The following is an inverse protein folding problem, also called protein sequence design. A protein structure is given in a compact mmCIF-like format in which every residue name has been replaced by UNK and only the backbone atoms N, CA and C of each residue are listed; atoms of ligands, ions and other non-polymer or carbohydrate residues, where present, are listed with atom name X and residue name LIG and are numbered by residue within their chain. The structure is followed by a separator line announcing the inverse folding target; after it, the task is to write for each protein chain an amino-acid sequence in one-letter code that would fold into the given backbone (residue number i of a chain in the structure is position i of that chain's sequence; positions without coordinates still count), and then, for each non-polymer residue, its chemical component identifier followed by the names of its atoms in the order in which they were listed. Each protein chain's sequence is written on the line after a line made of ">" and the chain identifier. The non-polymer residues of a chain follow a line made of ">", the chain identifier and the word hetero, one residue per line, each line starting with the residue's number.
data_IF_055752614462
#
_entry.id   IF_055752614462
#
_cell.length_a   1.000
_cell.length_b   1.000
_cell.length_c   1.000
_cell.angle_alpha   90.00
_cell.angle_beta   90.00
_cell.angle_gamma   90.00
#
_symmetry.space_group_name_H-M   'P 1'
#
loop_
_entity.id
_entity.type
_entity.pdbx_description
1 polymer ?
#
# COMPACT_ATOMS: atom_id res chain seq x y z
N UNK A 1 -32.77 -11.86 -4.73
CA UNK A 1 -32.68 -10.10 -4.74
C UNK A 1 -33.61 -9.50 -3.70
N UNK A 2 -32.59 -9.00 -2.86
CA UNK A 2 -33.30 -8.04 -1.55
C UNK A 2 -33.48 -6.70 -2.28
N UNK A 3 -34.68 -6.36 -2.12
CA UNK A 3 -34.66 -4.70 -2.44
C UNK A 3 -34.07 -3.83 -2.19
N UNK A 4 -33.03 -3.15 -2.58
CA UNK A 4 -32.49 -2.27 -1.97
C UNK A 4 -33.48 -1.50 -1.22
N UNK A 5 -33.22 -0.57 -0.09
CA UNK A 5 -34.33 0.36 0.46
C UNK A 5 -33.89 1.23 0.27
N UNK A 6 -35.05 2.46 0.05
CA UNK A 6 -34.91 3.52 -0.14
C UNK A 6 -34.10 4.83 1.22
N UNK A 7 -33.60 5.72 0.70
CA UNK A 7 -32.89 6.65 1.81
C UNK A 7 -34.45 6.95 2.75
N UNK A 8 -35.48 7.74 1.98
CA UNK A 8 -36.71 8.00 2.39
C UNK A 8 -37.67 6.94 3.33
N UNK A 9 -37.38 5.44 3.20
CA UNK A 9 -38.21 4.58 4.10
C UNK A 9 -37.17 4.29 5.52
N UNK A 10 -36.06 4.87 5.12
CA UNK A 10 -35.19 4.72 6.39
C UNK A 10 -35.09 5.81 7.73
N UNK A 11 -35.09 6.81 6.76
CA UNK A 11 -35.18 7.95 7.34
C UNK A 11 -36.58 8.08 8.32
N UNK A 12 -37.94 7.58 7.57
CA UNK A 12 -39.22 7.42 8.39
C UNK A 12 -39.23 6.54 9.49
N UNK A 13 -38.01 5.39 8.80
CA UNK A 13 -37.59 4.10 10.15
C UNK A 13 -37.47 4.66 11.32
N UNK A 14 -36.27 5.64 11.63
CA UNK A 14 -35.61 6.12 12.37
C UNK A 14 -36.47 7.38 13.05
N UNK A 15 -37.32 7.86 12.50
CA UNK A 15 -38.18 9.04 12.96
C UNK A 15 -39.28 8.56 13.89
N UNK A 16 -39.73 7.35 13.15
CA UNK A 16 -40.66 6.42 13.63
C UNK A 16 -40.17 5.91 15.38
N UNK A 17 -39.19 5.66 15.34
CA UNK A 17 -38.47 4.78 16.33
C UNK A 17 -38.01 5.83 17.39
N UNK A 18 -38.00 7.11 17.15
CA UNK A 18 -37.32 8.66 18.12
C UNK A 18 -38.66 8.71 18.55
N UNK A 19 -39.84 8.61 17.98
CA UNK A 19 -41.32 9.28 18.34
C UNK A 19 -41.61 8.09 19.08
N UNK A 20 -41.66 6.72 19.12
CA UNK A 20 -42.74 5.74 19.71
C UNK A 20 -42.27 4.73 20.52
N UNK A 21 -40.65 4.44 19.65
CA UNK A 21 -39.96 3.38 20.65
C UNK A 21 -39.56 2.33 19.88
N UNK A 22 -38.66 1.40 19.68
CA UNK A 22 -37.87 0.48 19.26
C UNK A 22 -39.32 -0.78 19.04
N UNK A 23 -39.76 -1.04 20.29
CA UNK A 23 -40.67 -1.96 20.01
C UNK A 23 -41.83 -1.46 19.22
N UNK A 24 -42.39 -0.34 19.67
CA UNK A 24 -43.74 -0.18 19.41
C UNK A 24 -43.37 0.35 17.19
N UNK A 25 -42.33 0.61 17.02
CA UNK A 25 -42.05 1.33 15.92
C UNK A 25 -42.74 0.01 15.04
N UNK A 26 -41.37 -0.95 15.47
CA UNK A 26 -41.32 -2.18 14.70
C UNK A 26 -42.95 -3.34 14.73
N UNK A 27 -43.55 -2.71 15.92
CA UNK A 27 -45.26 -3.13 15.38
C UNK A 27 -45.88 -2.18 14.33
N UNK A 28 -45.76 -1.13 14.59
CA UNK A 28 -46.49 -0.94 13.43
C UNK A 28 -45.90 -0.68 12.06
N UNK A 29 -44.31 -0.86 11.67
CA UNK A 29 -43.83 -1.22 10.74
C UNK A 29 -44.14 -2.99 10.19
N UNK A 30 -44.56 -3.55 10.91
CA UNK A 30 -44.04 -4.73 10.62
C UNK A 30 -43.25 -5.62 10.73
N UNK A 31 -42.09 -5.19 11.26
CA UNK A 31 -40.83 -5.61 11.23
C UNK A 31 -40.51 -6.06 12.25
N UNK A 32 -39.54 -7.32 12.59
CA UNK A 32 -38.96 -8.16 13.64
C UNK A 32 -37.66 -6.76 14.39
N UNK A 33 -37.33 -7.06 15.21
CA UNK A 33 -36.41 -6.37 15.88
C UNK A 33 -34.92 -6.11 15.29
N UNK A 34 -35.05 -7.38 14.91
CA UNK A 34 -33.36 -7.70 14.21
C UNK A 34 -33.43 -6.62 13.07
N UNK A 35 -34.64 -6.94 12.01
CA UNK A 35 -34.52 -6.04 10.51
C UNK A 35 -34.67 -4.49 11.14
N UNK A 36 -35.55 -4.32 11.61
CA UNK A 36 -35.53 -2.60 12.58
C UNK A 36 -33.37 -2.18 12.99
N UNK A 37 -33.35 -3.02 13.31
CA UNK A 37 -31.53 -2.31 13.76
C UNK A 37 -30.87 -2.42 13.00
N UNK A 38 -31.13 -3.54 11.50
CA UNK A 38 -30.40 -3.38 10.25
C UNK A 38 -30.85 -2.19 9.79
N UNK A 39 -31.89 -1.24 9.38
CA UNK A 39 -32.39 -0.46 8.74
C UNK A 39 -31.54 0.72 9.55
N UNK A 40 -31.49 0.69 10.61
CA UNK A 40 -31.31 1.90 11.44
C UNK A 40 -29.51 2.43 11.47
N UNK A 41 -28.81 0.91 11.23
CA UNK A 41 -27.38 0.35 11.16
C UNK A 41 -27.17 0.65 9.90
N UNK A 42 -28.02 0.92 8.20
CA UNK A 42 -28.00 1.01 6.89
C UNK A 42 -28.03 2.82 6.93
N UNK A 43 -28.87 3.24 7.95
CA UNK A 43 -28.61 4.65 7.87
C UNK A 43 -27.79 5.47 8.10
N UNK A 44 -27.19 4.71 9.47
CA UNK A 44 -25.85 5.76 10.38
C UNK A 44 -24.94 5.41 8.99
N UNK A 45 -24.43 4.41 8.44
CA UNK A 45 -23.32 4.31 7.39
C UNK A 45 -23.69 4.77 6.46
N UNK A 46 -24.58 5.19 6.04
CA UNK A 46 -25.06 6.08 4.65
C UNK A 46 -24.58 7.37 5.18
N UNK A 47 -25.85 8.25 6.29
CA UNK A 47 -25.05 9.12 6.61
C UNK A 47 -23.38 9.14 7.22
N UNK A 48 -22.43 8.65 7.25
CA UNK A 48 -21.80 8.50 7.83
C UNK A 48 -20.89 8.60 6.68
N UNK A 49 -21.18 8.14 5.46
CA UNK A 49 -20.51 7.91 3.78
C UNK A 49 -20.93 9.55 3.39
N UNK A 50 -22.30 10.47 3.39
CA UNK A 50 -22.17 11.11 2.81
C UNK A 50 -21.81 12.36 3.68
N UNK A 51 -21.20 12.29 4.87
CA UNK A 51 -20.46 13.40 5.93
C UNK A 51 -18.69 12.91 5.63
N UNK A 52 -17.99 12.06 4.72
CA UNK A 52 -17.31 11.92 4.32
C UNK A 52 -16.73 12.56 2.76
N UNK A 53 -18.04 12.74 1.83
CA UNK A 53 -18.23 13.30 0.59
C UNK A 53 -18.10 14.50 0.43
N UNK A 54 -18.80 15.70 1.87
CA UNK A 54 -18.84 16.79 1.48
C UNK A 54 -17.66 17.70 2.51
N UNK A 55 -16.50 17.16 2.43
CA UNK A 55 -15.80 18.13 2.88
C UNK A 55 -14.04 17.77 1.69
N UNK A 56 -14.45 16.72 0.59
CA UNK A 56 -13.31 16.57 0.05
C UNK A 56 -12.94 17.89 -1.31
N UNK A 57 -12.23 18.49 -0.62
CA UNK A 57 -11.31 19.45 -1.68
C UNK A 57 -10.39 18.97 -2.22
N UNK A 58 -10.15 18.18 -3.73
CA UNK A 58 -9.19 17.56 -4.27
C UNK A 58 -8.05 17.17 -4.09
N UNK A 59 -7.62 16.42 -2.56
CA UNK A 59 -6.24 16.06 -2.62
C UNK A 59 -6.49 14.57 -2.45
N UNK A 60 -5.50 13.83 -3.46
CA UNK A 60 -5.68 12.47 -3.83
C UNK A 60 -5.61 11.08 -2.82
N UNK A 61 -4.50 11.34 -1.82
CA UNK A 61 -3.85 10.98 -0.93
C UNK A 61 -3.22 11.44 0.00
N UNK A 62 -3.66 11.18 1.22
CA UNK A 62 -2.99 11.88 2.82
C UNK A 62 -2.12 10.41 2.73
N UNK A 63 -0.70 10.70 3.13
CA UNK A 63 0.13 10.05 3.97
C UNK A 63 1.47 10.55 4.40
N UNK A 64 1.54 9.89 5.88
CA UNK A 64 2.56 10.90 6.75
C UNK A 64 4.22 10.22 6.49
N UNK A 65 4.55 11.72 5.89
CA UNK A 65 6.32 10.97 5.81
C UNK A 65 7.02 10.95 7.40
N UNK A 66 7.38 9.68 7.60
CA UNK A 66 9.13 10.24 8.47
C UNK A 66 9.32 11.18 7.87
N UNK A 67 10.18 12.10 9.56
CA UNK A 67 10.89 13.23 8.77
C UNK A 67 12.09 12.88 9.22
N UNK A 68 13.32 12.59 8.10
CA UNK A 68 14.67 12.30 8.63
C UNK A 68 14.98 13.28 9.00
N UNK A 69 16.62 12.83 9.70
CA UNK A 69 17.28 14.37 10.04
C UNK A 69 18.28 14.74 9.07
N UNK A 70 18.55 15.95 9.19
CA UNK A 70 19.28 16.43 8.17
C UNK A 70 21.03 16.17 8.48
N UNK A 71 21.74 16.19 7.45
CA UNK A 71 23.12 15.31 6.92
C UNK A 71 24.03 16.34 8.17
N UNK A 72 23.41 17.26 8.12
CA UNK A 72 24.35 18.52 9.55
C UNK A 72 24.22 18.27 11.15
N UNK A 73 22.87 17.85 11.33
CA UNK A 73 22.11 17.94 12.54
C UNK A 73 23.36 17.38 13.68
N UNK A 74 23.16 18.14 14.49
CA UNK A 74 24.00 17.85 15.90
C UNK A 74 23.88 16.66 16.23
N UNK A 75 24.90 16.01 16.80
CA UNK A 75 25.50 14.36 17.20
C UNK A 75 23.72 13.89 18.26
N UNK A 76 23.94 15.47 19.13
CA UNK A 76 22.78 14.79 20.58
C UNK A 76 21.38 14.84 20.13
N UNK A 77 21.12 15.75 19.11
CA UNK A 77 19.63 15.88 18.26
C UNK A 77 19.42 14.50 17.21
N UNK A 78 20.82 13.98 16.82
CA UNK A 78 20.41 12.77 15.71
C UNK A 78 20.23 11.85 17.14
N UNK A 79 20.57 11.67 17.93
CA UNK A 79 20.94 10.53 18.80
C UNK A 79 18.62 10.44 19.09
N UNK A 80 18.62 12.03 19.16
CA UNK A 80 17.32 11.59 19.92
C UNK A 80 16.16 11.40 19.08
N UNK A 81 16.71 11.40 18.01
CA UNK A 81 15.77 11.65 16.97
C UNK A 81 16.18 9.98 15.91
N UNK A 82 16.97 9.18 16.32
CA UNK A 82 17.10 8.32 16.08
C UNK A 82 16.34 7.01 17.03
N UNK A 83 16.58 7.39 18.26
CA UNK A 83 16.09 6.86 19.36
C UNK A 83 14.40 6.93 19.06
N UNK A 84 13.56 8.13 18.64
CA UNK A 84 12.17 8.20 18.57
C UNK A 84 11.80 7.54 17.42
N UNK A 85 12.31 7.26 16.66
CA UNK A 85 12.56 6.72 15.03
C UNK A 85 12.72 5.58 15.26
N UNK A 86 13.02 4.64 15.86
CA UNK A 86 13.63 3.13 16.70
C UNK A 86 12.47 2.86 17.52
N UNK A 87 11.91 3.50 18.41
CA UNK A 87 10.60 3.48 19.35
C UNK A 87 9.83 3.41 18.23
N UNK A 88 9.17 4.17 17.63
CA UNK A 88 8.43 4.18 16.24
C UNK A 88 8.32 2.89 15.53
N UNK A 89 9.50 2.51 15.15
CA UNK A 89 9.32 1.52 14.05
C UNK A 89 9.19 0.32 15.14
N UNK A 90 9.82 0.15 16.06
CA UNK A 90 9.46 -0.99 17.44
C UNK A 90 7.81 -1.08 17.45
N UNK A 91 7.53 -0.07 18.11
CA UNK A 91 5.95 -0.11 17.92
C UNK A 91 5.07 -0.62 16.82
N UNK A 92 5.30 -0.30 15.36
CA UNK A 92 4.75 -0.33 14.11
C UNK A 92 4.96 -2.06 14.06
N UNK A 93 6.08 -2.37 14.36
CA UNK A 93 6.98 -3.73 14.12
C UNK A 93 6.19 -4.65 15.36
N UNK A 94 5.87 -4.65 16.22
CA UNK A 94 4.72 -4.80 17.39
C UNK A 94 3.26 -5.07 17.33
N UNK A 95 2.73 -3.80 16.89
CA UNK A 95 1.04 -3.86 16.36
C UNK A 95 0.95 -4.66 15.13
N UNK A 96 1.58 -4.85 14.36
CA UNK A 96 1.45 -5.17 13.05
C UNK A 96 0.19 -4.68 12.47
N UNK A 97 0.74 -3.25 12.32
CA UNK A 97 -0.03 -1.77 12.05
C UNK A 97 -0.24 -1.76 10.57
N UNK A 98 -0.99 -1.59 9.80
CA UNK A 98 -1.16 -1.62 8.65
C UNK A 98 -0.61 0.04 8.58
N UNK A 99 -0.03 0.72 6.74
CA UNK A 99 -0.19 1.90 6.71
C UNK A 99 -1.46 2.24 6.12
N UNK A 100 -1.92 3.46 7.24
CA UNK A 100 -3.23 3.72 6.28
C UNK A 100 -2.89 4.38 5.47
N UNK A 101 -3.69 4.44 4.27
CA UNK A 101 -3.51 5.40 3.00
C UNK A 101 -5.18 5.87 3.01
N UNK A 102 -5.91 7.24 2.90
CA UNK A 102 -7.00 7.45 2.70
C UNK A 102 -6.95 7.84 1.05
N UNK A 103 -7.91 7.11 0.93
CA UNK A 103 -8.51 7.46 -0.63
C UNK A 103 -9.35 8.75 -0.84
N UNK A 104 -9.27 9.95 -1.18
CA UNK A 104 -9.98 11.03 -1.24
C UNK A 104 -10.75 10.90 -2.47
N UNK A 105 -10.81 10.17 -3.46
CA UNK A 105 -11.22 10.22 -4.89
C UNK A 105 -12.65 9.36 -4.81
N UNK A 106 -13.89 10.29 -5.61
CA UNK A 106 -15.21 9.37 -6.27
C UNK A 106 -14.87 8.69 -7.02
N UNK A 107 -13.86 8.20 -7.56
CA UNK A 107 -13.77 6.99 -9.02
C UNK A 107 -12.62 5.43 -8.02
N UNK A 108 -12.84 5.30 -9.24
CA UNK A 108 -11.51 3.82 -9.33
C UNK A 108 -10.14 4.56 -9.36
N UNK A 109 -9.73 3.66 -8.25
CA UNK A 109 -8.10 3.97 -8.44
C UNK A 109 -7.49 2.74 -8.86
N UNK A 110 -5.82 3.06 -9.19
CA UNK A 110 -5.22 2.30 -9.84
C UNK A 110 -3.60 2.23 -9.14
N UNK A 111 -3.17 0.82 -9.06
CA UNK A 111 -1.81 0.99 -8.03
C UNK A 111 -1.02 0.28 -8.64
N UNK A 112 0.05 0.53 -9.40
CA UNK A 112 1.41 -0.43 -10.28
C UNK A 112 2.04 -0.82 -9.26
N UNK A 113 2.85 -1.66 -9.54
CA UNK A 113 3.88 -2.50 -9.04
C UNK A 113 4.63 -2.50 -9.58
N UNK A 114 6.05 -1.95 -9.37
CA UNK A 114 7.30 -2.14 -10.41
C UNK A 114 8.04 -3.26 -9.34
N UNK A 115 8.68 -4.39 -9.80
CA UNK A 115 9.21 -5.16 -9.01
C UNK A 115 10.81 -5.40 -10.11
N UNK A 116 11.57 -5.13 -8.98
CA UNK A 116 13.05 -5.23 -9.94
C UNK A 116 13.38 -4.36 -10.85
N UNK A 117 13.25 -2.95 -10.69
CA UNK A 117 13.18 -2.55 -12.29
C UNK A 117 15.36 -2.75 -12.75
N UNK A 118 16.05 -2.47 -11.83
CA UNK A 118 17.63 -2.70 -12.08
C UNK A 118 17.85 -1.74 -13.35
N UNK A 119 17.54 -0.96 -13.20
CA UNK A 119 17.34 0.61 -14.41
C UNK A 119 18.98 0.59 -14.87
N UNK A 120 19.36 0.49 -14.50
CA UNK A 120 20.97 0.30 -14.81
C UNK A 120 21.84 -1.07 -14.82
N UNK A 121 20.79 -2.08 -15.51
CA UNK A 121 21.64 -3.44 -16.09
C UNK A 121 20.87 -3.24 -17.40
N UNK A 122 22.16 -3.68 -18.22
CA UNK A 122 22.47 -3.70 -19.91
C UNK A 122 21.06 -4.74 -20.34
N UNK A 123 20.57 -5.54 -19.76
CA UNK A 123 18.92 -6.20 -19.90
C UNK A 123 17.88 -5.45 -19.43
N UNK A 124 18.28 -4.24 -18.41
CA UNK A 124 17.03 -3.64 -18.64
C UNK A 124 15.74 -3.55 -20.01
N UNK A 125 14.32 -3.86 -19.81
CA UNK A 125 13.48 -2.97 -20.81
C UNK A 125 13.04 -1.82 -20.56
N UNK A 126 13.83 -0.71 -21.58
CA UNK A 126 13.91 0.32 -21.46
C UNK A 126 12.57 0.58 -22.06
N UNK A 127 12.20 -0.24 -23.10
CA UNK A 127 10.83 0.05 -23.95
C UNK A 127 9.78 -0.01 -23.00
N UNK A 128 9.50 -0.65 -22.34
CA UNK A 128 8.29 -1.12 -21.35
C UNK A 128 8.31 -0.46 -20.17
N UNK A 129 9.48 -0.16 -19.70
CA UNK A 129 9.49 0.73 -18.77
C UNK A 129 9.58 2.06 -18.88
N UNK A 130 9.35 2.38 -19.69
CA UNK A 130 9.38 4.09 -20.05
C UNK A 130 7.85 4.26 -20.81
N UNK A 131 7.17 2.88 -21.34
CA UNK A 131 5.65 2.93 -21.61
C UNK A 131 4.84 2.66 -20.33
N UNK A 132 5.62 2.07 -19.38
CA UNK A 132 4.73 1.93 -17.87
C UNK A 132 5.10 3.52 -16.98
N UNK A 133 5.68 4.02 -17.29
CA UNK A 133 5.55 5.78 -16.72
C UNK A 133 5.05 6.48 -17.50
N UNK A 134 5.21 6.51 -18.54
CA UNK A 134 4.03 7.40 -19.68
C UNK A 134 2.76 6.69 -18.95
N UNK A 135 2.33 5.58 -18.96
CA UNK A 135 0.84 5.38 -18.85
C UNK A 135 0.63 6.14 -17.16
N UNK A 136 1.47 5.61 -16.22
CA UNK A 136 1.23 5.94 -15.17
C UNK A 136 0.89 7.65 -14.99
N UNK A 137 2.05 8.36 -15.91
CA UNK A 137 1.92 9.81 -15.51
C UNK A 137 0.21 10.70 -16.41
N UNK A 138 0.18 9.50 -17.35
CA UNK A 138 -1.13 10.00 -18.15
C UNK A 138 -2.56 9.66 -17.63
N UNK A 139 -2.35 8.11 -16.53
CA UNK A 139 -3.81 7.92 -16.43
C UNK A 139 -4.06 8.90 -15.13
N UNK A 140 -4.95 9.45 -14.50
CA UNK A 140 -5.79 10.06 -13.71
C UNK A 140 -5.73 9.02 -12.34
N UNK A 141 -5.70 8.90 -11.05
CA UNK A 141 -5.67 8.73 -10.03
C UNK A 141 -4.83 6.98 -10.32
N UNK A 142 -3.49 6.89 -10.54
CA UNK A 142 -3.01 6.01 -11.55
C UNK A 142 -1.62 6.28 -10.44
N UNK A 143 -1.35 4.93 -9.47
CA UNK A 143 -0.01 5.33 -8.30
C UNK A 143 0.65 4.02 -8.85
N UNK A 144 2.01 4.38 -8.31
CA UNK A 144 2.91 3.54 -8.05
C UNK A 144 3.73 2.53 -7.13
N UNK A 145 4.43 1.37 -6.69
CA UNK A 145 4.54 0.93 -5.61
C UNK A 145 5.97 0.34 -6.17
N UNK A 146 6.95 0.78 -5.63
CA UNK A 146 8.46 -0.42 -6.19
C UNK A 146 8.37 -1.10 -5.25
N UNK A 147 8.56 -2.49 -5.43
CA UNK A 147 8.78 -3.60 -4.40
C UNK A 147 10.44 -3.57 -4.94
N UNK A 148 11.16 -3.16 -4.65
CA UNK A 148 12.76 -3.19 -4.64
C UNK A 148 13.83 -3.19 -5.77
N UNK A 149 15.15 -3.04 -5.43
CA UNK A 149 16.15 -3.66 -6.45
C UNK A 149 15.72 -2.68 -7.30
N UNK A 150 15.66 -1.13 -7.26
CA UNK A 150 15.56 0.04 -8.29
C UNK A 150 16.85 0.11 -8.95
N UNK A 151 17.94 -0.62 -8.44
CA UNK A 151 19.43 -0.65 -9.46
C UNK A 151 20.18 -2.10 -8.75
N UNK A 152 21.06 -1.91 -10.15
CA UNK A 152 22.39 -3.23 -9.13
C UNK A 152 22.84 -2.93 -8.37
N UNK A 153 23.33 -1.74 -8.11
CA UNK A 153 24.22 -1.22 -6.55
C UNK A 153 25.41 -2.53 -6.37
N UNK A 154 26.04 -2.73 -7.50
CA UNK A 154 26.62 -3.29 -6.77
C UNK A 154 28.23 -3.22 -6.17
N UNK A 155 28.08 -4.26 -4.47
CA UNK A 155 28.72 -3.50 -3.93
C UNK A 155 29.59 -5.41 -3.67
N UNK A 156 30.89 -4.87 -2.30
CA UNK A 156 31.44 -6.12 -2.04
C UNK A 156 32.12 -6.88 -2.97
N UNK A 157 31.55 -8.12 -2.96
CA UNK A 157 32.41 -9.27 -3.70
C UNK A 157 31.32 -9.00 -5.13
N UNK A 158 30.67 -8.13 -5.13
CA UNK A 158 29.87 -8.13 -6.40
C UNK A 158 30.01 -6.99 -7.00
N UNK A 159 31.49 -5.89 -6.79
CA UNK A 159 31.43 -5.02 -7.46
C UNK A 159 32.24 -5.18 -8.86
N UNK A 160 32.92 -6.14 -8.82
CA UNK A 160 33.76 -7.20 -10.21
C UNK A 160 32.42 -6.87 -11.38
N UNK A 161 31.26 -7.33 -11.43
CA UNK A 161 30.25 -7.17 -12.11
C UNK A 161 30.01 -5.50 -12.77
N UNK A 162 30.56 -4.52 -12.41
CA UNK A 162 30.67 -2.99 -12.99
C UNK A 162 31.30 -3.34 -13.79
N UNK A 163 32.46 -3.93 -13.93
CA UNK A 163 33.07 -4.27 -15.28
C UNK A 163 32.69 -5.08 -16.46
N UNK A 164 31.17 -5.72 -16.01
CA UNK A 164 30.60 -6.42 -17.30
C UNK A 164 29.43 -5.18 -17.42
N UNK A 165 29.14 -4.37 -16.97
CA UNK A 165 28.07 -3.28 -17.20
C UNK A 165 28.61 -2.22 -17.59
N UNK A 166 27.71 -1.40 -19.22
CA UNK A 166 27.91 0.21 -19.55
C UNK A 166 27.60 1.00 -18.82
N UNK A 167 26.90 0.92 -17.75
CA UNK A 167 26.53 2.05 -16.67
C UNK A 167 27.60 2.07 -15.89
N UNK A 168 28.22 3.22 -15.21
CA UNK A 168 28.94 3.31 -14.30
C UNK A 168 27.92 3.29 -12.97
N UNK A 169 28.92 3.39 -11.71
CA UNK A 169 27.84 3.63 -10.54
C UNK A 169 27.22 5.10 -10.32
N UNK A 170 27.71 6.44 -10.92
CA UNK A 170 27.48 7.38 -11.08
C UNK A 170 26.56 7.19 -11.77
N UNK A 171 26.36 7.09 -12.74
CA UNK A 171 25.14 7.20 -14.00
C UNK A 171 24.33 6.19 -13.34
N UNK A 172 24.29 4.95 -12.44
CA UNK A 172 23.35 4.03 -12.23
C UNK A 172 22.57 5.04 -11.00
N UNK A 173 23.07 5.87 -9.83
CA UNK A 173 22.30 6.88 -9.18
C UNK A 173 21.44 7.89 -9.83
N UNK A 174 22.24 8.53 -11.04
CA UNK A 174 21.21 9.37 -11.88
C UNK A 174 20.01 8.84 -12.51
N UNK A 175 20.31 7.33 -13.11
CA UNK A 175 18.78 6.86 -13.69
C UNK A 175 18.10 6.76 -12.31
N UNK A 176 18.75 6.07 -11.13
CA UNK A 176 17.42 5.77 -10.25
C UNK A 176 17.05 7.44 -9.48
N UNK A 177 18.02 8.57 -9.15
CA UNK A 177 17.22 9.66 -9.25
C UNK A 177 16.23 10.10 -10.33
N UNK A 178 16.59 9.90 -11.52
CA UNK A 178 15.06 10.21 -12.36
C UNK A 178 14.04 9.30 -12.32
N UNK A 179 14.39 8.24 -12.40
CA UNK A 179 13.32 7.23 -12.32
C UNK A 179 12.27 7.61 -10.92
N UNK A 180 12.92 7.76 -9.84
CA UNK A 180 11.87 8.26 -8.89
C UNK A 180 11.43 9.62 -8.65
N UNK A 181 11.73 10.51 -9.82
CA UNK A 181 11.18 12.05 -9.94
C UNK A 181 10.64 11.88 -11.22
N UNK A 182 10.46 10.95 -11.87
CA UNK A 182 9.32 11.11 -12.97
C UNK A 182 8.12 9.93 -12.26
N UNK A 183 8.10 9.23 -11.35
CA UNK A 183 6.60 8.61 -11.02
C UNK A 183 6.34 8.67 -9.98
N UNK A 184 5.05 9.13 -9.62
CA UNK A 184 4.06 9.31 -8.51
C UNK A 184 4.25 7.90 -7.34
N UNK A 185 4.69 7.61 -6.60
CA UNK A 185 5.12 6.51 -5.86
C UNK A 185 4.24 7.06 -4.32
N UNK A 186 3.40 6.17 -4.37
CA UNK A 186 2.78 6.02 -3.48
C UNK A 186 3.79 5.26 -2.60
N UNK A 187 3.93 4.35 -2.60
CA UNK A 187 5.02 3.37 -1.36
C UNK A 187 6.44 2.92 -2.42
N UNK A 188 7.92 2.90 -1.59
CA UNK A 188 9.10 2.33 -2.16
C UNK A 188 9.29 1.62 -1.06
N UNK A 189 9.35 0.09 -0.84
CA UNK A 189 9.70 -0.71 -0.81
C UNK A 189 11.11 -1.20 -1.35
N UNK A 190 12.06 -0.91 -0.08
CA UNK A 190 13.91 -1.41 -0.78
C UNK A 190 14.12 -2.67 -0.57
N UNK A 191 14.87 -2.91 -1.33
CA UNK A 191 15.28 -4.41 -1.54
C UNK A 191 16.56 -4.53 -0.99
N UNK A 192 17.39 -5.99 -1.28
CA UNK A 192 18.90 -6.34 -0.88
C UNK A 192 19.71 -5.07 -1.80
N UNK A 193 19.73 -5.02 -2.99
CA UNK A 193 20.47 -4.09 -3.47
C UNK A 193 20.15 -2.57 -3.22
N UNK A 194 19.02 -1.96 -2.63
CA UNK A 194 19.05 -0.46 -2.33
C UNK A 194 19.49 -0.46 -1.06
N UNK A 195 19.60 -2.05 0.28
CA UNK A 195 20.01 -1.48 1.41
C UNK A 195 21.32 -2.01 1.39
N UNK A 196 22.10 -2.35 0.75
CA UNK A 196 23.63 -3.14 0.69
C UNK A 196 24.36 -2.09 0.88
N UNK A 197 23.98 -0.67 0.90
CA UNK A 197 25.14 0.57 0.43
C UNK A 197 26.15 0.57 2.16
N UNK A 198 27.32 0.42 2.40
CA UNK A 198 28.41 0.82 3.64
C UNK A 198 28.02 2.31 4.48
N UNK A 199 27.68 2.30 5.49
CA UNK A 199 27.77 3.53 6.26
C UNK A 199 26.26 3.82 6.89
N UNK A 200 25.74 2.45 6.79
CA UNK A 200 23.95 3.29 6.41
C UNK A 200 23.24 4.12 5.72
N UNK A 201 23.95 4.36 5.07
CA UNK A 201 23.34 5.36 3.46
C UNK A 201 22.39 4.78 3.49
N UNK A 202 21.46 5.95 2.70
CA UNK A 202 19.65 5.36 2.36
C UNK A 202 19.81 6.24 1.75
N UNK A 203 19.98 6.25 0.15
CA UNK A 203 19.48 7.11 -1.02
C UNK A 203 18.84 7.12 -1.41
N UNK A 204 17.68 6.38 -1.35
CA UNK A 204 16.62 6.19 -2.17
C UNK A 204 15.74 7.22 -0.80
N UNK A 205 15.54 7.16 0.44
CA UNK A 205 15.19 8.09 0.83
C UNK A 205 16.16 9.39 0.94
N UNK A 206 16.73 9.76 -0.01
CA UNK A 206 17.30 11.12 0.04
C UNK A 206 16.62 12.04 -1.76
N UNK A 207 16.70 10.70 -2.35
CA UNK A 207 16.13 10.91 -3.69
C UNK A 207 14.81 11.16 -3.70
N UNK A 208 14.17 10.50 -3.16
CA UNK A 208 12.64 10.85 -3.24
C UNK A 208 11.80 11.64 -3.19
N UNK A 209 10.50 12.14 -4.05
CA UNK A 209 10.16 13.40 -3.98
C UNK A 209 9.26 13.53 -3.33
N UNK A 210 8.75 12.23 -2.63
CA UNK A 210 7.74 12.07 -1.74
C UNK A 210 7.29 9.95 -1.48
N UNK A 211 6.21 9.92 -1.15
CA UNK A 211 5.42 8.67 -0.77
C UNK A 211 6.33 7.92 0.55
N UNK A 212 5.63 6.94 0.87
CA UNK A 212 5.89 6.01 2.15
C UNK A 212 7.16 5.32 1.70
N UNK A 213 8.27 4.74 2.63
CA UNK A 213 9.82 4.54 2.62
C UNK A 213 9.95 3.23 3.22
N UNK A 214 9.70 2.10 3.06
CA UNK A 214 9.95 0.97 4.03
C UNK A 214 10.53 0.11 3.70
N UNK A 215 11.31 -0.99 4.17
CA UNK A 215 12.65 -2.03 4.10
C UNK A 215 12.06 -3.28 4.05
N UNK A 216 12.36 -3.71 2.88
CA UNK A 216 11.64 -4.92 2.86
C UNK A 216 10.34 -5.50 2.56
N UNK A 217 9.64 -5.16 3.66
CA UNK A 217 7.63 -5.05 3.14
C UNK A 217 7.03 -3.60 4.12
N UNK A 218 5.78 -3.72 3.15
CA UNK A 218 4.84 -2.60 3.54
C UNK A 218 3.22 -3.25 3.76
N UNK A 219 2.85 -3.33 4.50
CA UNK A 219 1.67 -3.25 4.87
C UNK A 219 0.26 -2.17 4.40
N UNK A 220 0.15 -2.69 3.49
CA UNK A 220 -1.40 -0.91 2.86
C UNK A 220 -2.24 -1.05 3.27
N UNK A 221 -3.02 -0.50 3.50
CA UNK A 221 -4.20 -0.25 4.17
C UNK A 221 -5.34 0.74 3.26
N UNK A 222 -5.79 0.54 2.29
CA UNK A 222 -6.77 1.77 1.22
C UNK A 222 -7.90 1.82 2.13
N UNK A 223 -8.09 3.18 2.81
CA UNK A 223 -9.06 3.45 3.00
C UNK A 223 -10.27 4.17 2.09
N UNK A 224 -10.99 3.80 1.63
CA UNK A 224 -11.96 4.40 0.49
C UNK A 224 -13.30 5.06 1.50
N UNK A 225 -13.66 6.51 0.33
CA UNK A 225 -14.92 7.32 1.02
C UNK A 225 -16.03 6.40 1.11
N UNK A 226 -16.08 5.14 0.65
CA UNK A 226 -17.45 4.67 1.03
C UNK A 226 -16.97 3.54 2.22
N UNK A 227 -16.30 4.18 3.20
CA UNK A 227 -16.21 3.12 4.41
C UNK A 227 -15.67 1.55 3.97
N UNK A 228 -15.72 0.95 2.64
CA UNK A 228 -14.67 -0.24 2.46
C UNK A 228 -13.66 0.31 2.71
N UNK A 229 -12.38 -1.05 2.80
CA UNK A 229 -11.19 -1.12 2.85
C UNK A 229 -10.70 -2.09 1.84
N UNK A 230 -9.10 -1.78 1.62
CA UNK A 230 -8.68 -2.84 1.04
C UNK A 230 -7.26 -3.12 1.26
N UNK A 231 -6.73 -4.23 1.16
CA UNK A 231 -5.48 -4.39 2.56
C UNK A 231 -4.49 -5.28 1.59
N UNK A 232 -3.17 -4.47 0.94
CA UNK A 232 -2.32 -5.20 0.09
C UNK A 232 -1.05 -5.29 1.20
N UNK A 233 -0.49 -6.48 0.96
CA UNK A 233 0.93 -6.63 1.64
C UNK A 233 1.98 -6.90 0.26
N UNK A 234 2.70 -6.19 0.19
CA UNK A 234 3.59 -5.55 -0.59
C UNK A 234 5.04 -6.03 -0.07
N UNK A 235 5.86 -6.43 -0.60
CA UNK A 235 6.96 -6.97 0.29
C UNK A 235 8.61 -7.42 -1.61
N UNK A 236 9.83 -7.05 -0.95
CA UNK A 236 10.60 -7.23 -1.58
C UNK A 236 10.36 -9.07 -2.02
N UNK A 237 10.63 -9.42 -0.86
CA UNK A 237 10.74 -11.21 -1.21
C UNK A 237 9.90 -11.48 0.06
N UNK A 238 9.39 -12.36 0.51
CA UNK A 238 8.04 -13.71 0.69
C UNK A 238 9.22 -14.95 1.43
N UNK A 239 9.17 -15.31 2.60
CA UNK A 239 9.92 -16.71 2.81
C UNK A 239 8.96 -17.59 2.59
N UNK A 240 10.20 -18.78 1.70
CA UNK A 240 9.66 -19.94 1.86
C UNK A 240 9.19 -20.31 -0.14
N UNK A 241 10.25 -19.75 -0.78
CA UNK A 241 10.37 -20.18 -2.16
C UNK A 241 10.19 -21.64 -2.54
N UNK A 242 9.36 -22.11 -3.50
CA UNK A 242 9.47 -23.24 -3.71
C UNK A 242 10.13 -23.60 -5.32
N UNK A 243 11.02 -24.50 -5.88
CA UNK A 243 11.61 -24.60 -7.02
C UNK A 243 10.15 -25.30 -7.97
N UNK A 244 9.52 -25.18 -7.19
CA UNK A 244 8.20 -26.10 -8.32
C UNK A 244 6.95 -24.90 -8.54
N UNK A 245 6.75 -24.10 -7.53
CA UNK A 245 5.70 -22.33 -7.25
C UNK A 245 6.55 -21.55 -7.15
N UNK A 246 6.49 -20.74 -8.23
CA UNK A 246 6.79 -19.87 -8.01
C UNK A 246 6.56 -18.61 -7.01
N UNK A 247 4.56 -18.88 -6.82
CA UNK A 247 3.84 -18.04 -6.06
C UNK A 247 4.02 -18.89 -4.37
N UNK A 248 4.13 -19.89 -3.93
CA UNK A 248 4.26 -20.20 -2.93
C UNK A 248 4.55 -19.46 -1.59
N UNK A 249 5.59 -18.71 -1.84
CA UNK A 249 6.25 -17.92 -1.00
C UNK A 249 4.24 -16.94 -0.58
N UNK A 250 4.00 -16.49 -1.34
CA UNK A 250 2.83 -15.34 -1.01
C UNK A 250 1.75 -16.64 -0.51
N UNK A 251 1.64 -17.29 -1.33
CA UNK A 251 0.17 -18.24 -0.75
C UNK A 251 0.73 -18.68 0.68
N UNK A 252 1.68 -19.13 0.88
CA UNK A 252 2.43 -19.32 2.48
C UNK A 252 1.99 -18.21 3.66
N UNK A 253 2.37 -17.17 3.05
CA UNK A 253 2.15 -15.75 4.20
C UNK A 253 0.60 -15.47 3.65
N UNK A 254 0.01 -15.73 2.70
CA UNK A 254 -2.12 -15.49 2.84
C UNK A 254 -2.23 -16.39 3.64
N UNK A 255 -1.87 -17.66 3.73
CA UNK A 255 -2.46 -18.80 4.83
C UNK A 255 -1.98 -18.94 6.36
N UNK A 256 -0.60 -18.37 6.35
CA UNK A 256 -0.11 -18.68 7.61
C UNK A 256 0.48 -17.56 8.86
N UNK A 257 0.55 -16.09 7.84
CA UNK A 257 0.58 -14.80 8.54
C UNK A 257 -0.83 -14.14 9.81
N UNK A 258 -1.49 -14.80 9.92
CA UNK A 258 -2.79 -14.16 10.48
C UNK A 258 -3.23 -13.22 9.68
N UNK A 259 -2.56 -12.73 8.41
CA UNK A 259 -3.60 -11.55 8.16
C UNK A 259 -4.29 -11.44 7.08
N UNK A 260 -5.41 -10.91 6.61
CA UNK A 260 -6.48 -10.98 5.86
C UNK A 260 -6.21 -10.41 4.72
N UNK A 261 -5.05 -10.17 3.82
CA UNK A 261 -4.73 -9.03 2.99
C UNK A 261 -5.33 -9.41 2.16
N UNK A 262 -6.19 -8.46 1.19
CA UNK A 262 -6.93 -8.89 -0.26
C UNK A 262 -5.76 -9.40 -1.68
N UNK A 263 -4.73 -8.63 -1.27
CA UNK A 263 -3.24 -8.80 -2.13
C UNK A 263 -2.14 -9.10 -2.00
N UNK A 264 -1.21 -9.76 -2.33
CA UNK A 264 0.14 -10.38 -1.47
C UNK A 264 0.97 -10.30 -2.89
N UNK A 265 1.74 -9.57 -2.67
CA UNK A 265 2.71 -9.13 -3.72
C UNK A 265 4.25 -8.93 -3.72
N UNK A 266 5.27 -9.74 -4.72
CA UNK A 266 6.66 -9.49 -3.89
C UNK A 266 7.42 -9.45 -5.58
N UNK A 267 8.53 -8.67 -5.77
CA UNK A 267 9.70 -9.04 -6.48
C UNK A 267 10.66 -10.13 -6.35
N UNK A 268 11.75 -10.00 -6.44
CA UNK A 268 13.00 -10.45 -5.77
C UNK A 268 13.65 -12.14 -6.80
N UNK A 269 12.71 -12.52 -7.23
CA UNK A 269 13.00 -13.54 -8.27
C UNK A 269 12.84 -13.84 -9.33
N UNK A 270 12.59 -12.72 -9.76
CA UNK A 270 12.46 -12.48 -11.29
C UNK A 270 11.86 -13.32 -11.95
N UNK A 271 10.69 -13.87 -11.68
CA UNK A 271 9.83 -15.20 -11.77
C UNK A 271 8.58 -14.15 -12.21
N UNK A 272 7.72 -14.28 -13.00
CA UNK A 272 5.83 -13.83 -13.19
C UNK A 272 5.13 -15.02 -12.71
N UNK A 273 4.10 -15.05 -12.06
CA UNK A 273 2.93 -15.53 -12.03
C UNK A 273 1.56 -14.91 -11.15
N UNK A 274 0.26 -15.32 -11.19
CA UNK A 274 -0.17 -15.05 -10.61
C UNK A 274 -1.16 -16.40 -9.97
N UNK A 275 -2.08 -15.90 -8.95
CA UNK A 275 -2.80 -17.21 -8.37
C UNK A 275 -3.87 -16.34 -7.47
N UNK A 276 -5.30 -16.76 -7.51
CA UNK A 276 -6.37 -16.20 -7.01
C UNK A 276 -7.10 -17.89 -5.74
N UNK A 277 -7.22 -17.00 -4.52
CA UNK A 277 -7.72 -17.91 -4.13
C UNK A 277 -8.64 -17.31 -3.04
N UNK A 278 -9.48 -18.10 -2.20
CA UNK A 278 -10.10 -17.37 -1.16
C UNK A 278 -9.57 -18.21 0.35
N UNK A 279 -10.11 -17.42 1.34
CA UNK A 279 -9.55 -17.71 2.56
C UNK A 279 -11.14 -18.36 3.12
N UNK A 280 -10.50 -19.94 3.21
CA UNK A 280 -11.91 -20.97 3.77
C UNK A 280 -12.56 -20.30 5.14
N UNK A 281 -11.89 -19.73 5.99
CA UNK A 281 -12.42 -19.05 7.62
C UNK A 281 -13.00 -17.81 7.36
N UNK A 282 -12.42 -16.57 6.80
CA UNK A 282 -12.66 -14.98 6.47
C UNK A 282 -13.65 -14.65 4.98
N UNK A 283 -13.82 -15.37 4.78
CA UNK A 283 -13.99 -15.53 2.98
C UNK A 283 -13.60 -14.38 2.19
N UNK A 284 -12.16 -14.24 2.68
CA UNK A 284 -11.50 -12.91 2.10
C UNK A 284 -10.84 -13.67 0.63
N UNK A 285 -11.00 -13.00 -0.76
CA UNK A 285 -10.55 -13.29 -1.69
C UNK A 285 -9.17 -12.67 -1.84
N UNK A 286 -8.18 -13.32 -2.18
CA UNK A 286 -7.08 -12.90 -2.07
C UNK A 286 -6.03 -13.09 -3.70
N UNK A 287 -5.03 -12.44 -3.93
CA UNK A 287 -4.33 -12.64 -4.94
C UNK A 287 -2.96 -12.66 -4.76
#
# INVERSE_FOLDING_TARGET
>A
MVAKLDLKELEETEKLVQEVGTQKAGEILNLRPNSLRSRLRILEQERKSDLLFEDSQEQPLEYTLPVLPSEHMPTKDLVEHLTKRSRTRFEAKRSREWIPIKVNVKGPIGVTFFGDPHIDDDYCDWDALRSDIETINKTECLWAVNLGDVSNNWIGRLQRLWAHQETSAAQAWQLVEWLLSEVNWLCLIKGNHDTWLPNQADPIEWLKKGGISENWNANLQFNFPNGKKAYVVGAHDMPGHSMWNPLHAQVKRARFSGSDANLYISGHRHQWGLFQTENAESGTIYW
#
